data_IF_696723947795
#
_entry.id   IF_696723947795
#
_cell.length_a   1.000
_cell.length_b   1.000
_cell.length_c   1.000
_cell.angle_alpha   90.00
_cell.angle_beta   90.00
_cell.angle_gamma   90.00
#
_symmetry.space_group_name_H-M   'P 1'
#
loop_
_entity.id
_entity.type
_entity.pdbx_description
1 polymer ?
#
# COMPACT_ATOMS: atom_id res chain seq x y z
N UNK A 1 26.58 27.61 -22.12
CA UNK A 1 25.54 26.61 -20.62
C UNK A 1 24.49 26.06 -21.22
N UNK A 2 24.26 26.58 -22.90
CA UNK A 2 22.73 25.46 -23.59
C UNK A 2 22.58 25.88 -25.11
N UNK A 3 21.73 24.87 -25.79
CA UNK A 3 21.19 25.29 -26.63
C UNK A 3 20.09 25.00 -26.65
N UNK A 4 19.07 25.80 -27.42
CA UNK A 4 17.49 26.07 -27.53
C UNK A 4 17.30 26.13 -28.75
N UNK A 5 15.75 25.86 -28.97
CA UNK A 5 15.12 25.85 -30.58
C UNK A 5 14.42 27.33 -30.02
N UNK A 6 14.84 28.41 -30.64
CA UNK A 6 13.45 29.55 -30.65
C UNK A 6 12.20 29.85 -32.13
N UNK A 7 12.97 28.95 -32.97
CA UNK A 7 12.14 28.77 -34.08
C UNK A 7 12.26 27.67 -35.33
N UNK A 8 12.04 27.93 -36.13
CA UNK A 8 11.72 26.90 -37.65
C UNK A 8 13.45 27.35 -37.97
N UNK A 9 13.99 26.53 -37.66
CA UNK A 9 16.10 26.69 -38.84
C UNK A 9 16.46 27.53 -37.56
N UNK A 10 16.33 28.06 -36.58
CA UNK A 10 16.67 28.80 -35.55
C UNK A 10 16.90 28.15 -34.27
N UNK A 11 18.45 28.40 -34.02
CA UNK A 11 18.52 28.05 -32.56
C UNK A 11 19.64 28.98 -31.62
N UNK A 12 19.44 28.90 -30.46
CA UNK A 12 20.09 29.93 -29.60
C UNK A 12 20.83 28.80 -28.48
N UNK A 13 21.92 29.65 -28.73
CA UNK A 13 23.19 29.44 -27.89
C UNK A 13 24.00 30.43 -26.52
N UNK A 14 23.65 29.92 -25.55
CA UNK A 14 23.70 30.61 -24.30
C UNK A 14 25.40 30.13 -24.10
N UNK A 15 26.04 31.21 -23.97
CA UNK A 15 27.48 31.11 -23.66
C UNK A 15 28.34 32.50 -22.63
N UNK A 16 28.80 31.88 -21.66
CA UNK A 16 29.66 32.83 -20.53
C UNK A 16 31.10 32.76 -21.62
N UNK A 17 31.86 34.29 -20.68
CA UNK A 17 32.98 34.37 -21.54
C UNK A 17 34.05 35.10 -19.97
N UNK A 18 35.18 35.12 -20.13
CA UNK A 18 35.51 35.68 -18.69
C UNK A 18 35.46 35.68 -17.48
N UNK A 19 35.23 36.32 -16.88
CA UNK A 19 34.80 35.74 -14.97
C UNK A 19 33.69 35.29 -15.00
N UNK A 20 32.84 35.61 -15.41
CA UNK A 20 31.15 34.96 -15.50
C UNK A 20 31.58 33.36 -15.76
N UNK A 21 32.25 33.00 -17.09
CA UNK A 21 32.75 31.91 -17.46
C UNK A 21 33.00 31.08 -16.07
N UNK A 22 34.32 32.07 -15.25
CA UNK A 22 34.77 31.54 -14.04
C UNK A 22 34.32 31.20 -12.79
N UNK A 23 33.48 31.78 -12.73
CA UNK A 23 32.60 31.96 -11.66
C UNK A 23 31.42 30.76 -11.43
N UNK A 24 30.69 30.66 -12.85
CA UNK A 24 30.01 29.71 -13.27
C UNK A 24 30.50 28.11 -12.72
N UNK A 25 31.86 27.73 -13.39
CA UNK A 25 32.91 26.82 -13.19
C UNK A 25 33.22 26.21 -11.93
N UNK A 26 33.50 27.57 -10.81
CA UNK A 26 33.49 27.44 -9.47
C UNK A 26 32.57 27.24 -8.81
N UNK A 27 30.99 27.60 -8.79
CA UNK A 27 30.12 26.97 -8.32
C UNK A 27 29.87 25.74 -8.67
N UNK A 28 29.58 25.02 -10.06
CA UNK A 28 29.69 23.61 -10.08
C UNK A 28 30.21 23.03 -9.58
N UNK A 29 31.83 23.49 -9.36
CA UNK A 29 32.90 22.53 -8.70
C UNK A 29 32.32 22.70 -6.94
N UNK A 30 31.80 23.30 -6.40
CA UNK A 30 31.38 23.75 -5.01
C UNK A 30 29.97 22.78 -5.01
N UNK A 31 29.45 22.64 -5.53
CA UNK A 31 28.16 22.11 -5.86
C UNK A 31 28.66 20.39 -5.92
N UNK A 32 29.71 19.91 -6.65
CA UNK A 32 29.70 18.50 -6.97
C UNK A 32 30.60 18.13 -5.58
N UNK A 33 31.62 19.01 -4.82
CA UNK A 33 32.25 18.83 -3.85
C UNK A 33 31.42 19.00 -2.18
N UNK A 34 30.25 19.39 -2.55
CA UNK A 34 29.24 19.11 -1.40
C UNK A 34 28.41 18.06 -1.60
N UNK A 35 27.96 17.65 -2.53
CA UNK A 35 27.43 16.35 -3.90
C UNK A 35 28.46 15.64 -2.98
N UNK A 36 29.69 15.15 -2.79
CA UNK A 36 31.24 14.81 -2.73
C UNK A 36 30.81 14.18 -1.31
N UNK A 37 30.73 14.92 -0.56
CA UNK A 37 30.86 15.05 1.36
C UNK A 37 29.07 14.58 1.77
N UNK A 38 28.29 14.71 0.57
CA UNK A 38 26.84 14.15 1.03
C UNK A 38 27.04 12.68 1.32
N UNK A 39 27.51 12.39 0.25
CA UNK A 39 27.41 10.98 -0.29
C UNK A 39 28.64 9.98 0.35
N UNK A 40 29.78 10.85 0.87
CA UNK A 40 31.04 9.91 1.44
C UNK A 40 31.60 9.35 0.31
N UNK A 41 32.42 10.53 -0.67
CA UNK A 41 33.22 9.85 -1.97
C UNK A 41 33.96 11.03 -2.76
N UNK A 42 34.76 10.98 -3.40
CA UNK A 42 35.73 12.02 -3.72
C UNK A 42 35.04 12.17 -5.00
N UNK A 43 35.09 13.38 -5.81
CA UNK A 43 34.11 13.94 -6.80
C UNK A 43 34.28 13.02 -8.01
N UNK A 44 35.49 12.40 -8.22
CA UNK A 44 35.50 11.62 -9.65
C UNK A 44 34.95 10.18 -9.31
N UNK A 45 34.47 9.81 -8.25
CA UNK A 45 34.16 8.49 -7.43
C UNK A 45 32.24 8.53 -7.31
N UNK A 46 31.94 9.79 -7.78
CA UNK A 46 29.92 9.97 -7.44
C UNK A 46 29.19 9.22 -8.14
N UNK A 47 29.22 9.45 -9.47
CA UNK A 47 28.40 8.35 -10.07
C UNK A 47 28.20 6.82 -9.72
N UNK A 48 29.36 6.43 -9.24
CA UNK A 48 29.58 5.27 -9.36
C UNK A 48 28.63 4.73 -7.68
N UNK A 49 29.20 5.92 -6.63
CA UNK A 49 28.43 5.78 -5.40
C UNK A 49 27.06 6.33 -5.51
N UNK A 50 26.53 6.96 -6.22
CA UNK A 50 24.95 7.19 -6.55
C UNK A 50 24.52 5.47 -6.63
N UNK A 51 25.16 5.25 -7.41
CA UNK A 51 24.17 3.96 -8.30
C UNK A 51 24.18 2.93 -7.12
N UNK A 52 25.62 3.21 -6.61
CA UNK A 52 25.29 2.07 -5.78
C UNK A 52 24.41 2.37 -4.20
N UNK A 53 24.38 3.34 -4.00
CA UNK A 53 23.56 4.15 -3.04
C UNK A 53 22.13 3.44 -3.23
N UNK A 54 21.87 3.71 -4.66
CA UNK A 54 19.85 3.84 -5.41
C UNK A 54 20.21 2.28 -5.47
N UNK A 55 21.15 1.26 -5.63
CA UNK A 55 20.93 -0.40 -6.03
C UNK A 55 20.86 -0.40 -4.64
N UNK A 56 21.45 -0.08 -3.34
CA UNK A 56 21.25 -0.81 -2.22
C UNK A 56 19.80 -0.50 -1.93
N UNK A 57 19.28 0.97 -1.85
CA UNK A 57 18.08 1.25 -1.32
C UNK A 57 16.75 0.20 -1.66
N UNK A 58 17.07 -0.01 -3.04
CA UNK A 58 16.12 -0.59 -3.75
C UNK A 58 15.98 -2.22 -3.23
N UNK A 59 17.28 -3.09 -3.27
CA UNK A 59 17.39 -3.98 -2.39
C UNK A 59 16.93 -3.84 -1.07
N UNK A 60 16.79 -3.09 -0.18
CA UNK A 60 16.83 -2.95 1.01
C UNK A 60 14.93 -2.68 1.23
N UNK A 61 14.32 -2.12 0.18
CA UNK A 61 13.04 -1.95 -0.21
C UNK A 61 12.21 -3.26 -0.60
N UNK A 62 12.81 -4.04 -1.46
CA UNK A 62 12.35 -5.56 -1.90
C UNK A 62 12.62 -6.28 -0.72
N UNK A 63 13.52 -5.89 -0.42
CA UNK A 63 13.41 -7.09 1.30
C UNK A 63 12.56 -6.77 2.29
N UNK A 64 12.46 -5.85 2.84
CA UNK A 64 11.67 -4.71 3.73
C UNK A 64 9.93 -5.35 3.09
N UNK A 65 9.85 -5.45 1.66
CA UNK A 65 8.26 -5.95 1.05
C UNK A 65 8.61 -7.48 1.31
N UNK A 66 9.22 -8.33 1.02
CA UNK A 66 9.53 -9.81 1.18
C UNK A 66 8.80 -10.12 2.50
N UNK A 67 9.77 -9.35 3.54
CA UNK A 67 9.40 -9.89 5.12
C UNK A 67 8.07 -9.51 5.46
N UNK A 68 7.61 -8.16 5.04
CA UNK A 68 6.22 -8.08 5.77
C UNK A 68 5.35 -8.52 4.89
N UNK A 69 5.80 -9.52 3.34
CA UNK A 69 4.30 -10.04 2.86
C UNK A 69 4.89 -11.42 3.51
N UNK A 70 5.72 -12.26 4.07
CA UNK A 70 5.97 -13.30 4.69
C UNK A 70 5.36 -13.29 6.36
N UNK A 71 5.29 -12.59 6.76
CA UNK A 71 4.54 -12.08 8.13
C UNK A 71 3.28 -12.07 7.78
N UNK A 72 2.81 -11.40 6.97
CA UNK A 72 1.29 -11.59 6.99
C UNK A 72 0.46 -12.80 5.91
N UNK A 73 1.21 -13.41 5.49
CA UNK A 73 1.21 -15.04 5.48
C UNK A 73 0.86 -16.01 6.35
N UNK A 74 2.13 -15.82 7.30
CA UNK A 74 2.12 -16.89 8.69
C UNK A 74 0.64 -16.57 9.27
N UNK A 75 0.26 -15.25 9.60
CA UNK A 75 -0.65 -15.05 10.08
C UNK A 75 -2.52 -15.57 9.81
N UNK A 76 -2.13 -15.97 8.31
CA UNK A 76 -3.31 -16.66 7.91
C UNK A 76 -3.77 -17.95 8.67
N UNK A 77 -3.09 -18.79 8.54
CA UNK A 77 -3.50 -19.87 9.93
C UNK A 77 -4.34 -19.87 11.35
N UNK A 78 -4.04 -18.90 11.44
CA UNK A 78 -4.41 -18.33 12.75
C UNK A 78 -5.58 -17.83 12.36
N UNK A 79 -5.76 -16.72 11.56
CA UNK A 79 -6.90 -16.53 11.07
C UNK A 79 -8.31 -17.20 10.65
N UNK A 80 -7.95 -18.78 10.16
CA UNK A 80 -8.76 -19.58 9.45
C UNK A 80 -9.00 -20.46 11.10
N UNK A 81 -7.89 -19.98 11.93
CA UNK A 81 -8.92 -20.92 13.32
C UNK A 81 -9.43 -20.36 13.56
N UNK A 82 -9.65 -18.75 13.76
CA UNK A 82 -10.41 -18.25 14.33
C UNK A 82 -11.79 -17.71 14.04
N UNK A 83 -12.73 -19.32 13.27
CA UNK A 83 -13.85 -18.96 12.83
C UNK A 83 -14.43 -18.89 13.74
N UNK A 84 -15.43 -17.74 13.49
CA UNK A 84 -16.85 -17.55 14.67
C UNK A 84 -18.07 -17.87 13.43
N UNK A 85 -19.17 -18.60 14.27
CA UNK A 85 -20.22 -19.17 13.58
C UNK A 85 -21.12 -18.07 13.81
N UNK A 86 -21.84 -17.05 12.55
CA UNK A 86 -22.64 -15.75 12.75
C UNK A 86 -24.06 -16.05 11.91
N UNK A 87 -25.01 -16.67 12.63
CA UNK A 87 -26.63 -17.17 11.67
C UNK A 87 -25.99 -18.09 11.16
N UNK A 88 -26.60 -17.69 9.73
CA UNK A 88 -25.43 -18.94 8.74
C UNK A 88 -24.19 -19.02 8.46
N UNK A 89 -23.74 -18.08 8.26
CA UNK A 89 -22.38 -18.09 7.74
C UNK A 89 -20.99 -17.88 8.96
N UNK A 90 -19.70 -18.75 8.38
CA UNK A 90 -18.81 -18.94 9.16
C UNK A 90 -18.06 -17.38 8.72
N UNK A 91 -18.11 -16.59 9.88
CA UNK A 91 -16.93 -15.12 9.79
C UNK A 91 -15.57 -15.53 10.27
N UNK A 92 -14.57 -14.69 9.14
CA UNK A 92 -13.86 -15.13 10.04
C UNK A 92 -12.92 -13.43 9.79
N UNK A 93 -12.40 -13.31 10.88
CA UNK A 93 -11.96 -11.70 10.93
C UNK A 93 -10.23 -11.74 11.72
N UNK A 94 -9.87 -10.67 11.11
CA UNK A 94 -8.40 -10.43 11.59
C UNK A 94 -7.86 -8.99 11.09
N UNK A 95 -7.59 -8.17 12.47
CA UNK A 95 -7.24 -7.19 12.57
C UNK A 95 -5.40 -7.38 12.95
N UNK A 96 -5.38 -6.61 11.15
CA UNK A 96 -3.74 -6.52 11.15
C UNK A 96 -2.71 -5.74 11.73
N UNK A 97 -3.44 -4.55 12.57
CA UNK A 97 -2.74 -3.50 12.66
C UNK A 97 -2.31 -2.30 11.77
N UNK A 98 -1.12 -1.83 12.11
CA UNK A 98 -0.48 -1.01 10.87
C UNK A 98 -0.12 -1.68 9.52
N UNK A 99 -0.62 -1.14 8.23
CA UNK A 99 0.04 -1.77 7.00
C UNK A 99 0.83 -0.93 6.62
N UNK A 100 1.21 -1.04 5.36
CA UNK A 100 1.90 -0.32 4.66
C UNK A 100 0.96 0.02 3.39
N UNK A 101 0.01 -0.89 2.97
CA UNK A 101 -0.94 -0.26 1.95
C UNK A 101 -2.42 -0.80 1.98
N UNK A 102 -3.61 -0.28 1.37
CA UNK A 102 -4.77 -0.99 1.55
C UNK A 102 -4.23 -2.68 0.45
N UNK A 103 -3.69 -2.38 -0.27
CA UNK A 103 -3.48 -3.80 -1.04
C UNK A 103 -3.01 -5.05 -0.22
N UNK A 104 -2.04 -4.91 1.06
CA UNK A 104 -1.86 -5.94 2.10
C UNK A 104 -2.64 -6.02 3.12
N UNK A 105 -3.79 -5.60 3.05
CA UNK A 105 -5.16 -5.88 3.79
C UNK A 105 -5.87 -6.76 2.54
N UNK A 106 -6.02 -6.22 1.31
CA UNK A 106 -6.43 -7.01 0.04
C UNK A 106 -6.06 -8.58 0.05
N UNK A 107 -4.64 -8.32 0.18
CA UNK A 107 -3.63 -9.76 0.23
C UNK A 107 -4.35 -10.82 1.04
N UNK A 108 -4.04 -10.50 2.25
CA UNK A 108 -4.39 -11.56 3.48
C UNK A 108 -6.17 -12.02 3.11
N UNK A 109 -6.80 -10.93 2.71
CA UNK A 109 -8.43 -11.22 2.72
C UNK A 109 -8.79 -12.20 1.56
N UNK A 110 -7.88 -12.35 0.27
CA UNK A 110 -7.60 -12.77 -0.96
C UNK A 110 -7.18 -14.16 -0.65
N UNK A 111 -6.06 -13.70 0.23
CA UNK A 111 -5.24 -15.56 0.65
C UNK A 111 -5.95 -16.77 1.81
N UNK A 112 -6.55 -15.83 2.90
CA UNK A 112 -8.09 -16.61 3.48
C UNK A 112 -8.90 -17.01 2.58
N UNK A 113 -9.48 -16.06 1.89
CA UNK A 113 -10.46 -16.72 1.26
C UNK A 113 -10.36 -17.54 0.30
N UNK A 114 -9.10 -17.98 -0.21
CA UNK A 114 -9.16 -18.86 -1.03
C UNK A 114 -8.28 -19.92 -0.69
N UNK A 115 -8.32 -20.30 0.89
CA UNK A 115 -8.08 -21.37 1.22
C UNK A 115 -9.36 -21.91 2.12
N UNK A 116 -10.95 -21.54 2.28
CA UNK A 116 -11.64 -21.49 2.14
C UNK A 116 -12.62 -22.76 1.06
N UNK A 117 -13.27 -23.57 1.43
CA UNK A 117 -14.18 -23.79 0.11
C UNK A 117 -15.37 -23.20 -0.57
N UNK A 118 -15.45 -23.22 -1.54
CA UNK A 118 -16.37 -21.96 -2.23
C UNK A 118 -17.95 -22.75 -1.76
N UNK A 119 -18.07 -24.01 -1.51
CA UNK A 119 -19.39 -24.88 -0.80
C UNK A 119 -19.85 -24.20 0.65
N UNK A 120 -18.57 -23.75 1.59
CA UNK A 120 -18.64 -23.21 2.72
C UNK A 120 -19.57 -21.71 2.76
N UNK A 121 -21.07 -21.49 4.26
CA UNK A 121 -20.88 -20.12 3.76
C UNK A 121 -20.57 -19.22 4.42
N UNK A 122 -19.11 -18.72 3.87
CA UNK A 122 -17.84 -17.95 4.51
C UNK A 122 -18.02 -15.95 4.37
N UNK A 123 -17.90 -15.73 5.01
CA UNK A 123 -17.32 -14.28 4.87
C UNK A 123 -15.84 -13.70 5.83
N UNK A 124 -14.74 -13.73 4.87
CA UNK A 124 -13.57 -12.96 5.41
C UNK A 124 -13.80 -11.24 5.33
N UNK A 125 -13.49 -10.86 6.59
CA UNK A 125 -13.31 -9.36 7.25
C UNK A 125 -11.96 -9.41 7.40
N UNK A 126 -11.12 -8.66 6.99
CA UNK A 126 -9.68 -8.23 7.04
C UNK A 126 -9.77 -6.54 7.61
N UNK A 127 -9.31 -6.37 8.68
CA UNK A 127 -9.02 -4.82 8.69
C UNK A 127 -7.74 -4.25 8.77
N UNK A 128 -7.11 -3.40 8.44
CA UNK A 128 -5.81 -2.80 9.09
C UNK A 128 -5.65 -0.93 8.88
N UNK A 129 -4.52 -0.39 9.52
CA UNK A 129 -4.58 1.00 9.71
C UNK A 129 -3.00 1.34 8.48
N UNK A 130 -3.60 2.19 7.63
CA UNK A 130 -2.94 2.95 6.51
C UNK A 130 -2.51 4.29 7.07
N UNK A 131 -0.92 4.42 7.72
CA UNK A 131 -0.84 6.17 7.55
C UNK A 131 -2.20 6.80 8.95
N UNK A 132 -2.58 5.62 9.77
CA UNK A 132 -3.38 6.38 10.50
C UNK A 132 -4.56 5.82 10.54
N UNK A 133 -5.23 5.58 9.16
CA UNK A 133 -6.41 5.24 8.59
C UNK A 133 -7.03 4.04 8.06
N UNK A 134 -8.14 3.41 8.82
CA UNK A 134 -8.53 2.25 8.80
C UNK A 134 -8.83 2.01 7.62
N UNK A 135 -8.13 0.81 6.95
CA UNK A 135 -8.70 -0.29 5.58
C UNK A 135 -9.32 -0.99 5.70
N UNK A 136 -10.18 -1.61 5.25
CA UNK A 136 -11.24 -3.20 5.40
C UNK A 136 -11.46 -3.49 3.98
N UNK A 137 -11.18 -4.63 4.34
CA UNK A 137 -11.80 -5.89 2.77
C UNK A 137 -12.51 -6.65 3.59
N UNK A 138 -13.44 -6.86 2.54
CA UNK A 138 -14.92 -7.72 2.86
C UNK A 138 -14.43 -9.41 1.54
N UNK A 139 -14.61 -10.39 1.83
CA UNK A 139 -14.68 -11.33 0.46
C UNK A 139 -15.50 -12.51 0.98
N UNK A 140 -16.06 -13.21 0.22
CA UNK A 140 -17.50 -13.61 0.14
C UNK A 140 -17.35 -15.14 -0.69
N UNK A 141 -17.43 -16.15 -0.28
CA UNK A 141 -17.65 -17.64 -0.86
C UNK A 141 -18.67 -17.29 -1.66
N UNK A 142 -19.04 -18.16 -2.75
CA UNK A 142 -19.98 -18.09 -3.92
C UNK A 142 -21.23 -18.92 -2.82
N UNK A 143 -21.57 -19.57 -2.11
CA UNK A 143 -22.30 -20.25 -0.51
C UNK A 143 -22.90 -18.91 -0.13
N UNK A 144 -21.78 -17.96 0.37
CA UNK A 144 -22.11 -17.13 1.08
C UNK A 144 -22.84 -16.12 0.53
N UNK A 145 -22.68 -15.90 -0.69
CA UNK A 145 -23.12 -15.23 -1.76
C UNK A 145 -24.85 -15.26 -2.08
N UNK A 146 -24.88 -16.92 -2.61
CA UNK A 146 -25.54 -17.36 -2.82
C UNK A 146 -27.01 -17.11 -1.47
N UNK A 147 -26.49 -17.12 -0.45
CA UNK A 147 -27.05 -16.68 1.20
C UNK A 147 -27.33 -15.55 1.66
N UNK A 148 -26.87 -14.60 0.08
CA UNK A 148 -27.54 -13.16 0.27
C UNK A 148 -26.30 -12.13 1.09
N UNK A 149 -25.13 -12.57 2.00
CA UNK A 149 -24.04 -11.85 1.92
C UNK A 149 -23.16 -11.56 0.79
N UNK A 150 -23.29 -10.13 0.50
CA UNK A 150 -22.33 -9.38 -0.39
C UNK A 150 -21.27 -8.73 -0.07
N UNK A 151 -20.04 -9.09 -0.31
CA UNK A 151 -19.19 -8.02 0.24
C UNK A 151 -19.02 -6.61 -0.07
N UNK A 152 -19.72 -6.32 -1.07
CA UNK A 152 -20.02 -4.64 -1.86
C UNK A 152 -20.97 -4.29 -0.07
N UNK A 153 -22.04 -4.60 0.15
CA UNK A 153 -22.84 -4.36 0.79
C UNK A 153 -22.19 -4.25 2.24
N UNK A 154 -21.86 -5.27 2.85
CA UNK A 154 -21.07 -5.27 4.44
C UNK A 154 -20.04 -4.67 4.27
N UNK A 155 -18.98 -4.18 3.32
CA UNK A 155 -18.36 -2.99 3.38
C UNK A 155 -18.42 -1.66 3.76
N UNK A 156 -19.33 -1.76 2.64
CA UNK A 156 -20.49 -0.10 2.89
C UNK A 156 -20.82 -0.24 4.05
N UNK A 157 -21.88 -0.98 4.79
CA UNK A 157 -22.27 -0.92 6.22
C UNK A 157 -20.97 -1.15 7.39
N UNK A 158 -19.91 -1.62 7.07
CA UNK A 158 -18.33 -1.38 8.06
C UNK A 158 -18.18 0.19 7.73
N UNK A 159 -17.93 0.54 6.83
CA UNK A 159 -16.94 1.88 6.57
C UNK A 159 -17.78 3.06 6.67
N UNK A 160 -19.32 3.05 6.70
CA UNK A 160 -19.80 3.64 7.61
C UNK A 160 -19.65 3.69 8.66
N UNK A 161 -19.47 2.88 8.97
CA UNK A 161 -19.10 3.01 10.92
C UNK A 161 -17.72 3.80 11.45
N UNK A 162 -16.86 3.33 10.21
CA UNK A 162 -15.75 4.04 10.71
C UNK A 162 -15.57 5.30 10.19
N UNK A 163 -16.77 5.70 9.91
CA UNK A 163 -16.95 7.05 9.35
C UNK A 163 -16.67 7.52 7.79
N UNK A 164 -16.55 6.60 7.03
CA UNK A 164 -16.13 6.63 5.64
C UNK A 164 -16.95 6.17 4.52
N UNK A 165 -16.49 5.25 3.93
CA UNK A 165 -17.19 4.53 2.50
C UNK A 165 -16.32 3.31 2.18
N UNK A 166 -17.09 2.62 1.23
CA UNK A 166 -16.66 1.65 0.65
C UNK A 166 -17.62 0.87 -0.54
N UNK A 167 -16.87 0.08 -1.52
CA UNK A 167 -17.63 -0.24 -2.18
C UNK A 167 -16.75 -1.71 -3.21
N UNK A 168 -17.24 -2.33 -4.18
CA UNK A 168 -17.03 -3.13 -4.74
C UNK A 168 -18.01 -4.73 -5.45
N UNK A 169 -17.53 -5.34 -5.75
CA UNK A 169 -17.93 -6.54 -6.23
C UNK A 169 -18.38 -7.10 -4.94
N UNK A 170 -19.58 -7.99 -5.56
CA UNK A 170 -20.36 -9.01 -4.21
C UNK A 170 -18.95 -10.09 -3.65
N UNK A 171 -18.13 -10.41 -4.16
CA UNK A 171 -17.01 -11.74 -4.35
C UNK A 171 -15.99 -10.94 -3.32
N UNK A 172 -15.44 -9.94 -3.32
CA UNK A 172 -14.47 -8.86 -2.87
C UNK A 172 -14.71 -7.29 -2.84
N UNK A 173 -14.69 -6.57 -2.07
CA UNK A 173 -14.78 -4.91 -2.08
C UNK A 173 -13.97 -4.59 -0.89
N UNK A 174 -13.49 -3.16 -1.02
CA UNK A 174 -13.12 -2.56 0.03
C UNK A 174 -12.94 -1.39 0.18
N UNK A 175 -13.23 -1.02 1.47
CA UNK A 175 -13.34 0.68 2.36
C UNK A 175 -12.72 1.05 3.56
N UNK A 176 -13.13 1.85 3.83
CA UNK A 176 -12.00 2.58 4.81
C UNK A 176 -12.65 3.85 5.58
N UNK A 177 -12.29 4.22 6.06
CA UNK A 177 -12.86 5.41 6.88
C UNK A 177 -11.98 6.39 7.78
N UNK A 178 -12.02 7.33 9.07
CA UNK A 178 -11.20 7.74 9.67
C UNK A 178 -10.94 8.29 10.98
N UNK A 179 -11.59 6.31 11.48
CA UNK A 179 -11.29 6.71 13.10
C UNK A 179 -10.97 5.18 12.77
N UNK A 180 -9.87 4.46 13.28
CA UNK A 180 -9.51 3.20 13.14
C UNK A 180 -9.66 2.79 14.73
N UNK A 181 -10.02 3.61 15.83
CA UNK A 181 -10.58 2.47 16.84
C UNK A 181 -11.94 2.42 17.08
N UNK A 182 -12.71 2.21 15.97
CA UNK A 182 -14.11 1.84 15.96
C UNK A 182 -13.84 0.72 14.91
N UNK A 183 -13.24 -0.12 14.59
CA UNK A 183 -13.15 -0.95 14.12
C UNK A 183 -13.56 -2.26 14.34
N UNK A 184 -13.18 -2.75 15.94
CA UNK A 184 -14.37 -3.89 16.56
C UNK A 184 -15.62 -3.46 16.43
N UNK A 185 -16.02 -2.65 16.69
CA UNK A 185 -17.77 -1.83 16.79
C UNK A 185 -18.26 -1.79 15.17
N UNK A 186 -17.67 -1.88 13.97
CA UNK A 186 -17.91 -1.79 12.98
C UNK A 186 -17.97 -3.51 12.50
N UNK A 187 -17.23 -4.12 13.09
CA UNK A 187 -16.91 -5.68 12.99
C UNK A 187 -18.85 -6.22 14.08
N UNK A 188 -18.77 -5.85 14.97
CA UNK A 188 -20.04 -6.23 15.68
C UNK A 188 -21.86 -5.68 14.42
N UNK A 189 -21.52 -4.68 14.13
CA UNK A 189 -22.68 -3.96 12.71
C UNK A 189 -22.86 -5.08 11.80
N UNK A 190 -21.34 -5.96 11.29
CA UNK A 190 -21.25 -6.41 10.42
C UNK A 190 -21.87 -7.88 10.64
N UNK A 191 -21.55 -8.39 11.79
CA UNK A 191 -22.29 -9.58 12.38
C UNK A 191 -23.46 -9.47 12.25
N UNK A 192 -23.98 -7.99 13.28
CA UNK A 192 -25.58 -8.47 13.19
C UNK A 192 -26.05 -8.21 11.92
N UNK A 193 -26.01 -8.16 11.15
CA UNK A 193 -25.85 -8.07 9.62
C UNK A 193 -26.55 -9.15 9.19
N UNK A 194 -25.67 -10.05 9.66
CA UNK A 194 -25.24 -11.32 9.04
C UNK A 194 -26.41 -12.07 9.76
N UNK A 195 -26.80 -12.23 11.06
CA UNK A 195 -27.36 -12.69 11.97
C UNK A 195 -29.17 -12.69 11.98
#
# INVERSE_FOLDING_TARGET
>A
LGESSIGSGVRRVDALVGEGAYAYGAKEHALVSQLAGIVGARPDELPERIDAVLARLKSAEKEIAALRREKLSAGVGDILGGRRRVGRFDVYWAGLGEVASGDDVRTVATDVRGRIDDSDPAVVVVGGTVNGRPSVVVATTSAARQAGARAGRLVASFSKTLGGGGGGRDDIAQGGGQDPSRLLEALKTLEAELG
#
